data_IF_879586317031
#
_entry.id   IF_879586317031
#
_cell.length_a   1.000
_cell.length_b   1.000
_cell.length_c   1.000
_cell.angle_alpha   90.00
_cell.angle_beta   90.00
_cell.angle_gamma   90.00
#
_symmetry.space_group_name_H-M   'P 1'
#
loop_
_entity.id
_entity.type
_entity.pdbx_description
1 polymer ?
#
# COMPACT_ATOMS: atom_id res chain seq x y z
N UNK A 1 -20.28 -40.35 5.08
CA UNK A 1 -20.35 -39.89 5.08
C UNK A 1 -19.56 -39.40 5.52
N UNK A 2 -19.71 -40.13 6.32
CA UNK A 2 -19.08 -39.49 6.74
C UNK A 2 -17.95 -39.19 6.51
N UNK A 3 -18.09 -39.82 6.47
CA UNK A 3 -16.98 -39.24 5.97
C UNK A 3 -16.59 -37.71 6.07
N UNK A 4 -17.73 -38.12 5.15
CA UNK A 4 -17.61 -37.32 4.56
C UNK A 4 -17.12 -35.87 5.17
N UNK A 5 -18.35 -36.26 6.26
CA UNK A 5 -17.86 -35.53 6.40
C UNK A 5 -16.85 -35.54 6.97
N UNK A 6 -16.15 -35.70 7.39
CA UNK A 6 -15.77 -35.32 7.49
C UNK A 6 -14.87 -34.48 6.42
N UNK A 7 -15.28 -35.13 6.07
CA UNK A 7 -15.31 -34.17 5.41
C UNK A 7 -15.48 -33.33 5.84
N UNK A 8 -15.87 -33.62 5.71
CA UNK A 8 -15.87 -31.89 5.70
C UNK A 8 -14.93 -31.60 6.55
N UNK A 9 -15.26 -32.11 7.48
CA UNK A 9 -14.49 -31.38 8.50
C UNK A 9 -13.20 -31.03 7.99
N UNK A 10 -12.74 -31.50 7.38
CA UNK A 10 -11.62 -31.17 7.06
C UNK A 10 -11.03 -30.55 6.34
N UNK A 11 -11.99 -30.38 6.06
CA UNK A 11 -12.47 -29.14 5.08
C UNK A 11 -12.19 -27.75 5.36
N UNK A 12 -11.99 -27.98 6.57
CA UNK A 12 -12.24 -26.86 6.62
C UNK A 12 -10.73 -26.49 7.48
N UNK A 13 -10.42 -27.07 7.37
CA UNK A 13 -9.50 -26.36 7.80
C UNK A 13 -8.80 -26.54 6.97
N UNK A 14 -8.50 -26.55 6.85
CA UNK A 14 -8.06 -26.57 6.16
C UNK A 14 -7.87 -25.47 5.61
N UNK A 15 -7.46 -25.46 5.40
CA UNK A 15 -7.18 -24.86 4.40
C UNK A 15 -7.00 -24.01 3.81
N UNK A 16 -7.29 -23.55 4.39
CA UNK A 16 -7.24 -21.88 3.96
C UNK A 16 -5.75 -21.08 4.01
N UNK A 17 -4.93 -22.07 4.23
CA UNK A 17 -3.63 -21.62 4.25
C UNK A 17 -3.47 -21.72 2.48
N UNK A 18 -3.67 -21.83 1.71
CA UNK A 18 -3.33 -22.64 0.15
C UNK A 18 -3.35 -21.05 -0.40
N UNK A 19 -4.50 -20.23 0.23
CA UNK A 19 -4.60 -18.99 -0.07
C UNK A 19 -3.40 -18.36 0.19
N UNK A 20 -2.88 -18.52 1.01
CA UNK A 20 -1.70 -17.84 1.31
C UNK A 20 -0.46 -17.73 0.19
N UNK A 21 -0.46 -18.66 -0.46
CA UNK A 21 0.35 -19.23 -1.43
C UNK A 21 0.06 -18.81 -3.01
N UNK A 22 -0.69 -17.99 -2.98
CA UNK A 22 -1.08 -17.86 -4.30
C UNK A 22 -0.56 -16.48 -4.44
N UNK A 23 -0.37 -15.64 -6.08
CA UNK A 23 0.15 -14.65 -6.25
C UNK A 23 -1.46 -13.52 -6.44
N UNK A 24 -1.62 -13.15 -5.83
CA UNK A 24 -3.20 -11.96 -6.45
C UNK A 24 -2.95 -11.34 -7.36
N UNK A 25 -1.84 -10.77 -8.37
CA UNK A 25 -1.66 -10.01 -9.15
C UNK A 25 -1.60 -10.81 -10.14
N UNK A 26 -2.21 -10.48 -11.08
CA UNK A 26 -1.91 -11.35 -12.55
C UNK A 26 -2.02 -9.77 -13.65
N UNK A 27 -1.37 -8.98 -13.97
CA UNK A 27 -0.60 -8.16 -14.87
C UNK A 27 -0.22 -8.77 -16.01
N UNK A 28 0.20 -9.89 -16.01
CA UNK A 28 0.93 -10.45 -17.09
C UNK A 28 2.30 -9.93 -17.28
N UNK A 29 3.30 -9.23 -15.92
CA UNK A 29 4.34 -8.58 -15.82
C UNK A 29 5.02 -9.27 -14.79
N UNK A 30 5.68 -10.06 -14.38
CA UNK A 30 5.88 -11.23 -13.47
C UNK A 30 6.72 -10.01 -12.35
N UNK A 31 7.43 -9.54 -12.67
CA UNK A 31 7.92 -8.83 -11.54
C UNK A 31 7.20 -7.73 -10.99
N UNK A 32 5.97 -7.10 -11.76
CA UNK A 32 5.34 -5.88 -11.64
C UNK A 32 4.18 -7.23 -10.38
N UNK A 33 4.02 -8.24 -10.60
CA UNK A 33 3.25 -8.84 -9.70
C UNK A 33 4.07 -9.33 -8.73
N UNK A 34 5.15 -9.70 -8.31
CA UNK A 34 6.11 -10.16 -7.42
C UNK A 34 6.03 -8.56 -6.72
N UNK A 35 6.41 -7.50 -7.13
CA UNK A 35 6.38 -5.94 -6.59
C UNK A 35 4.84 -5.67 -5.80
N UNK A 36 3.92 -5.84 -6.85
CA UNK A 36 2.46 -5.84 -5.92
C UNK A 36 2.19 -6.51 -4.80
N UNK A 37 2.44 -7.63 -5.10
CA UNK A 37 2.32 -8.51 -3.82
C UNK A 37 2.70 -8.57 -2.82
N UNK A 38 4.34 -7.68 -2.72
CA UNK A 38 5.30 -7.26 -1.83
C UNK A 38 4.61 -6.38 -0.95
N UNK A 39 3.84 -5.11 -1.75
CA UNK A 39 3.59 -4.02 -1.32
C UNK A 39 1.67 -4.44 -0.68
N UNK A 40 1.01 -5.55 -1.35
CA UNK A 40 0.01 -5.69 -0.89
C UNK A 40 0.64 -6.36 0.88
N UNK A 41 1.38 -6.85 1.36
CA UNK A 41 1.76 -7.52 2.61
C UNK A 41 1.99 -6.53 3.10
N UNK A 42 3.10 -5.44 2.64
CA UNK A 42 3.77 -4.30 3.89
C UNK A 42 2.32 -3.40 4.66
N UNK A 43 1.17 -3.10 3.37
CA UNK A 43 0.14 -2.60 3.80
C UNK A 43 -0.61 -3.82 4.99
N UNK A 44 -0.73 -4.94 4.48
CA UNK A 44 -1.31 -5.54 5.42
C UNK A 44 -1.21 -5.60 6.63
N UNK A 45 0.39 -5.41 6.91
CA UNK A 45 1.31 -5.18 8.08
C UNK A 45 1.30 -4.52 8.86
N UNK A 46 1.24 -2.91 8.25
CA UNK A 46 0.53 -1.50 8.20
C UNK A 46 -0.67 -2.11 8.95
N UNK A 47 -1.85 -2.50 8.45
CA UNK A 47 -3.02 -2.20 9.15
C UNK A 47 -3.15 -3.12 10.02
N UNK A 48 -2.68 -4.17 10.55
CA UNK A 48 -2.75 -4.90 11.34
C UNK A 48 -1.88 -3.41 12.34
N UNK A 49 -0.52 -2.85 12.40
CA UNK A 49 -0.14 -2.25 13.36
C UNK A 49 -1.32 -1.41 13.94
N UNK A 50 -2.02 -0.41 12.84
CA UNK A 50 -3.09 0.45 12.83
C UNK A 50 -3.89 -0.13 13.81
N UNK A 51 -4.49 -1.40 14.22
CA UNK A 51 -5.07 -1.57 14.85
C UNK A 51 -4.72 -1.72 16.33
N UNK A 52 -3.18 -2.38 16.14
CA UNK A 52 -2.81 -2.96 17.36
C UNK A 52 -2.38 -1.25 18.48
N UNK A 53 -1.90 0.00 17.45
CA UNK A 53 -1.77 0.99 18.08
C UNK A 53 -2.50 1.78 18.59
N UNK A 54 -2.97 2.26 19.81
CA UNK A 54 -3.83 2.97 20.39
C UNK A 54 -3.80 4.52 20.21
N UNK A 55 -3.08 5.02 19.41
CA UNK A 55 -2.77 6.28 19.62
C UNK A 55 -3.40 7.23 18.76
N UNK A 56 -4.44 8.00 18.84
CA UNK A 56 -5.20 8.30 17.60
C UNK A 56 -4.63 9.07 15.96
N UNK A 57 -3.58 9.90 16.52
CA UNK A 57 -2.67 10.63 15.96
C UNK A 57 -1.88 9.72 15.01
N UNK A 58 -1.15 8.76 15.40
CA UNK A 58 -0.51 8.12 15.03
C UNK A 58 -1.57 6.95 13.81
N UNK A 59 -2.61 6.52 14.65
CA UNK A 59 -3.71 5.82 13.60
C UNK A 59 -4.04 6.51 11.99
N UNK A 60 -4.35 7.82 12.39
CA UNK A 60 -4.59 8.41 11.46
C UNK A 60 -3.51 9.02 10.32
N UNK A 61 -2.80 9.23 10.91
CA UNK A 61 -1.63 8.80 9.65
C UNK A 61 -1.52 7.67 8.78
N UNK A 62 -1.51 6.40 9.97
CA UNK A 62 -1.41 5.12 9.23
C UNK A 62 -2.73 5.17 8.68
N UNK A 63 -3.85 5.20 8.44
CA UNK A 63 -5.26 5.44 8.05
C UNK A 63 -4.75 5.92 6.43
N UNK A 64 -4.34 7.30 6.79
CA UNK A 64 -3.78 7.89 5.67
C UNK A 64 -2.61 7.53 4.25
N UNK A 65 -1.50 6.60 4.88
CA UNK A 65 -0.83 5.21 4.17
C UNK A 65 -1.71 4.12 3.88
N UNK A 66 -2.32 3.73 4.69
CA UNK A 66 -2.87 2.93 3.89
C UNK A 66 -3.37 2.93 2.49
N UNK A 67 -4.70 4.07 2.46
CA UNK A 67 -5.40 4.58 1.87
C UNK A 67 -4.74 5.05 0.41
N UNK A 68 -3.65 5.76 0.42
CA UNK A 68 -2.47 6.11 -0.54
C UNK A 68 -1.95 5.10 -0.88
N UNK A 69 -1.71 3.87 -0.32
CA UNK A 69 -0.94 2.67 -0.53
C UNK A 69 -1.08 1.76 -1.31
N UNK A 70 -2.91 1.88 -1.29
CA UNK A 70 -3.61 0.56 -1.85
C UNK A 70 -4.59 0.81 -3.28
N UNK A 71 -4.16 2.56 -3.07
CA UNK A 71 -4.46 3.61 -4.26
C UNK A 71 -3.63 2.95 -5.14
N UNK A 72 -2.49 3.28 -4.50
CA UNK A 72 -1.20 3.02 -5.76
C UNK A 72 -1.14 1.86 -6.17
N UNK A 73 -1.22 0.25 -5.32
CA UNK A 73 -1.41 -0.81 -5.88
C UNK A 73 -2.59 -0.64 -6.87
N UNK A 74 -3.65 -0.40 -6.53
CA UNK A 74 -4.85 -0.54 -7.70
C UNK A 74 -4.47 0.33 -9.04
N UNK A 75 -3.87 0.98 -8.95
CA UNK A 75 -3.31 2.33 -10.35
C UNK A 75 -2.20 1.20 -11.26
N UNK A 76 -1.71 0.71 -9.90
CA UNK A 76 -0.39 0.06 -11.10
C UNK A 76 -0.76 -1.36 -11.57
N UNK A 77 -2.42 -1.67 -10.57
CA UNK A 77 -1.78 -2.82 -11.27
C UNK A 77 -3.28 -2.77 -12.50
N UNK A 78 -4.10 -1.97 -12.24
CA UNK A 78 -4.82 -1.63 -13.99
C UNK A 78 -3.88 -1.36 -15.05
N UNK A 79 -2.16 -0.46 -14.68
CA UNK A 79 -1.63 0.08 -15.42
C UNK A 79 -0.15 -0.78 -15.35
N UNK A 80 0.45 -1.60 -15.75
CA UNK A 80 1.42 -2.02 -15.52
C UNK A 80 2.72 -1.13 -15.65
N UNK A 81 2.49 -0.74 -16.58
CA UNK A 81 3.38 0.28 -17.23
C UNK A 81 4.05 0.93 -15.89
N UNK A 82 3.08 1.62 -15.33
CA UNK A 82 3.44 2.61 -14.44
C UNK A 82 4.52 2.19 -13.55
N UNK A 83 4.53 0.95 -13.09
CA UNK A 83 5.28 0.01 -12.07
C UNK A 83 6.55 0.88 -11.60
N UNK A 84 7.25 1.03 -13.18
CA UNK A 84 8.53 1.99 -13.02
C UNK A 84 8.80 3.10 -12.04
N UNK A 85 7.90 3.90 -12.15
CA UNK A 85 7.32 4.93 -11.48
C UNK A 85 7.67 4.97 -10.14
N UNK A 86 6.98 3.66 -9.42
CA UNK A 86 7.06 3.93 -8.23
C UNK A 86 7.76 2.77 -7.28
N UNK A 87 8.49 2.24 -8.10
CA UNK A 87 9.64 0.86 -7.88
C UNK A 87 10.36 1.83 -6.33
N UNK A 88 11.23 2.71 -6.28
CA UNK A 88 11.73 3.22 -5.09
C UNK A 88 11.11 3.04 -4.25
N UNK A 89 9.61 3.36 -4.23
CA UNK A 89 8.70 3.59 -3.20
C UNK A 89 8.25 2.12 -2.67
N UNK A 90 7.91 1.28 -3.46
CA UNK A 90 8.00 -0.21 -3.37
C UNK A 90 8.27 -0.97 -2.55
N UNK A 91 9.95 -0.69 -3.26
CA UNK A 91 10.82 -1.89 -2.69
C UNK A 91 11.84 -1.09 -1.31
N UNK A 92 11.32 0.11 -1.31
CA UNK A 92 12.32 1.04 -0.19
C UNK A 92 11.56 1.51 0.74
N UNK A 93 10.97 2.43 0.24
CA UNK A 93 10.32 3.57 1.30
C UNK A 93 8.85 2.69 2.57
N UNK A 94 8.16 2.09 1.30
CA UNK A 94 6.85 1.41 2.25
C UNK A 94 7.95 0.24 2.98
N UNK A 95 8.51 -0.38 2.54
CA UNK A 95 9.03 -1.71 3.62
C UNK A 95 9.74 -0.93 5.14
N UNK A 96 10.45 0.03 4.89
CA UNK A 96 11.14 1.10 5.70
C UNK A 96 10.07 1.65 6.63
N UNK A 97 9.52 2.33 5.92
CA UNK A 97 8.14 2.89 7.21
C UNK A 97 7.16 1.94 7.68
N UNK A 98 6.59 1.04 7.35
CA UNK A 98 6.45 -0.34 7.73
C UNK A 98 7.38 -0.71 9.36
N UNK A 99 8.83 -0.56 8.72
CA UNK A 99 9.56 -1.22 9.53
C UNK A 99 9.27 -0.35 10.84
N UNK A 100 10.04 0.97 10.44
CA UNK A 100 10.09 1.71 11.84
C UNK A 100 8.69 1.92 12.74
N UNK A 101 7.55 1.43 12.15
CA UNK A 101 6.53 1.45 12.71
C UNK A 101 6.47 0.30 13.72
N UNK A 102 6.60 -0.83 12.88
CA UNK A 102 7.24 -2.28 13.83
C UNK A 102 7.81 -2.32 15.14
N UNK A 103 8.76 -1.86 15.02
CA UNK A 103 9.83 -1.26 16.04
C UNK A 103 9.01 -0.49 17.36
N UNK A 104 8.40 0.82 16.88
CA UNK A 104 7.72 1.56 17.34
C UNK A 104 6.84 0.76 18.46
N UNK A 105 5.83 -0.42 17.80
CA UNK A 105 4.98 -1.24 18.28
C UNK A 105 5.59 -2.06 19.15
N UNK A 106 6.88 -2.45 19.01
CA UNK A 106 7.53 -3.59 19.46
C UNK A 106 8.05 -2.67 21.07
N UNK A 107 7.86 -1.51 21.14
CA UNK A 107 9.04 -0.59 22.16
C UNK A 107 7.24 -0.32 23.00
N UNK A 108 6.11 -0.20 22.40
CA UNK A 108 5.32 0.37 23.22
C UNK A 108 4.42 -0.50 23.73
N UNK A 109 4.69 -1.97 23.47
CA UNK A 109 4.17 -3.42 24.02
C UNK A 109 5.50 -3.61 25.22
N UNK A 110 6.19 -3.16 25.00
CA UNK A 110 7.29 -3.12 26.78
C UNK A 110 7.02 -2.19 27.44
N UNK A 111 6.01 -1.50 27.09
CA UNK A 111 5.83 -0.79 28.56
C UNK A 111 6.33 0.28 28.10
N UNK A 112 7.62 0.83 27.88
CA UNK A 112 8.71 1.78 28.14
C UNK A 112 7.52 3.78 28.49
N UNK A 113 8.17 3.83 29.31
CA UNK A 113 7.32 4.98 30.39
C UNK A 113 8.30 5.97 30.46
N UNK A 114 7.53 7.18 31.23
CA UNK A 114 8.45 7.97 31.11
C UNK A 114 8.93 9.29 29.93
N UNK A 115 9.78 10.23 30.64
CA UNK A 115 9.94 11.35 29.40
C UNK A 115 10.37 10.93 28.23
N UNK A 116 11.29 9.94 28.07
CA UNK A 116 11.60 9.28 26.70
C UNK A 116 11.01 8.79 26.55
N UNK A 117 9.93 7.87 26.73
CA UNK A 117 8.63 7.58 25.96
C UNK A 117 8.02 8.44 25.07
N UNK A 118 7.71 9.49 26.12
CA UNK A 118 6.71 10.81 25.20
C UNK A 118 7.27 11.24 24.17
N UNK A 119 8.85 11.39 24.73
CA UNK A 119 9.49 11.94 23.16
C UNK A 119 9.62 11.19 22.69
N UNK A 120 9.67 10.00 22.14
CA UNK A 120 9.56 8.82 21.07
C UNK A 120 8.64 8.88 20.60
N UNK A 121 7.33 8.61 21.20
CA UNK A 121 5.82 8.69 20.67
C UNK A 121 5.70 10.60 20.02
N UNK A 122 5.30 11.22 20.43
CA UNK A 122 5.91 12.38 20.17
C UNK A 122 6.36 12.49 18.44
N UNK A 123 8.17 12.08 18.56
CA UNK A 123 8.50 11.89 17.22
C UNK A 123 8.32 11.33 16.64
N UNK A 124 7.78 10.24 16.26
CA UNK A 124 6.77 8.65 15.89
C UNK A 124 5.67 9.43 15.19
N UNK A 125 5.05 10.21 15.86
CA UNK A 125 3.97 10.48 15.55
C UNK A 125 3.78 11.67 14.20
N UNK A 126 5.00 12.74 14.87
CA UNK A 126 5.37 13.72 13.66
C UNK A 126 5.60 13.16 12.06
N UNK A 127 6.92 12.12 12.79
CA UNK A 127 7.46 11.40 11.50
C UNK A 127 6.31 10.07 10.50
N UNK A 128 5.44 9.73 11.12
CA UNK A 128 4.52 9.20 10.29
C UNK A 128 3.22 9.99 9.81
N UNK A 129 3.06 10.99 10.05
CA UNK A 129 2.46 12.25 9.05
C UNK A 129 3.10 12.94 8.12
N UNK A 130 4.56 13.13 8.14
CA UNK A 130 5.15 13.25 7.02
C UNK A 130 5.37 11.83 5.91
N UNK A 131 5.25 10.34 6.76
CA UNK A 131 5.72 9.72 5.84
C UNK A 131 4.08 9.55 5.37
N UNK A 132 3.16 9.79 5.72
CA UNK A 132 1.39 9.88 5.27
C UNK A 132 1.89 10.88 3.85
N UNK A 133 2.52 11.60 4.20
CA UNK A 133 2.19 12.86 2.80
C UNK A 133 2.80 12.30 1.92
N UNK A 134 4.21 11.66 2.18
CA UNK A 134 4.87 11.22 1.06
C UNK A 134 3.95 10.09 0.05
N UNK A 135 3.57 9.04 1.32
CA UNK A 135 2.70 8.62 -0.07
C UNK A 135 1.79 8.89 -0.54
N UNK A 136 0.92 9.77 -0.23
CA UNK A 136 0.17 10.77 -1.02
C UNK A 136 0.76 11.38 -1.89
N UNK A 137 2.10 11.87 -2.03
CA UNK A 137 2.88 12.55 -2.66
C UNK A 137 2.83 11.45 -3.95
N UNK A 138 3.21 10.15 -3.86
CA UNK A 138 3.50 9.66 -4.75
C UNK A 138 2.18 9.00 -5.19
N UNK A 139 1.00 8.76 -4.88
CA UNK A 139 -0.11 8.59 -5.37
C UNK A 139 -0.37 9.66 -6.61
N UNK A 140 -0.15 11.25 -5.93
CA UNK A 140 -0.05 11.96 -6.44
C UNK A 140 0.80 12.07 -8.00
N UNK A 141 1.48 12.26 -7.85
CA UNK A 141 2.47 12.14 -8.86
C UNK A 141 1.86 10.98 -9.77
N UNK A 142 1.09 9.94 -9.87
CA UNK A 142 1.06 8.80 -11.03
C UNK A 142 -0.42 9.75 -11.04
N UNK A 143 -0.92 10.37 -10.93
CA UNK A 143 -2.10 11.28 -11.29
C UNK A 143 -1.81 12.29 -12.14
N UNK A 144 -0.82 12.95 -11.79
CA UNK A 144 -0.23 13.98 -12.77
C UNK A 144 0.20 13.49 -13.80
N UNK A 145 0.91 12.21 -13.79
CA UNK A 145 1.50 11.56 -15.00
C UNK A 145 0.53 11.08 -16.30
N UNK A 146 -1.13 10.88 -15.23
CA UNK A 146 -1.93 10.53 -16.33
C UNK A 146 -2.74 11.62 -17.19
N UNK A 147 -2.85 12.70 -16.07
CA UNK A 147 -3.31 13.96 -16.56
C UNK A 147 -2.16 14.83 -17.56
N UNK A 148 -1.39 14.79 -17.58
CA UNK A 148 0.13 14.99 -18.55
C UNK A 148 -0.49 14.11 -19.58
N UNK A 149 -0.47 12.84 -20.04
CA UNK A 149 -1.03 12.11 -20.86
C UNK A 149 -2.40 12.46 -21.67
N UNK A 150 -3.48 12.62 -20.50
CA UNK A 150 -4.62 13.14 -20.94
C UNK A 150 -4.49 14.56 -21.71
N UNK A 151 -3.75 15.51 -21.17
CA UNK A 151 -3.79 16.62 -21.99
C UNK A 151 -3.11 16.57 -23.26
N UNK A 152 -2.33 15.61 -23.44
CA UNK A 152 -1.27 15.80 -24.40
C UNK A 152 -2.45 14.89 -25.67
N UNK A 153 -3.40 13.99 -25.05
CA UNK A 153 -4.33 13.50 -26.31
C UNK A 153 -5.17 14.49 -26.06
N UNK A 154 -5.75 15.16 -25.53
CA UNK A 154 -6.78 16.29 -26.17
C UNK A 154 -6.23 17.67 -27.05
N UNK A 155 -5.12 17.45 -26.33
CA UNK A 155 -4.11 18.49 -28.01
C UNK A 155 -3.94 18.40 -29.16
N UNK A 156 -4.11 16.71 -29.49
CA UNK A 156 -4.10 16.16 -30.36
C UNK A 156 -5.75 16.35 -31.27
N UNK A 157 -6.63 15.68 -30.34
CA UNK A 157 -7.66 15.64 -31.02
C UNK A 157 -8.23 17.20 -31.45
N UNK A 158 -7.58 18.09 -30.62
CA UNK A 158 -8.05 19.76 -31.41
C UNK A 158 -7.33 20.18 -32.17
N UNK A 159 -6.44 19.73 -33.01
CA UNK A 159 -5.70 19.82 -33.54
C UNK A 159 -5.63 19.20 -35.11
N UNK A 160 -6.43 17.62 -34.40
CA UNK A 160 -7.25 17.05 -35.84
C UNK A 160 -8.66 17.88 -35.92
N UNK A 161 -9.08 18.34 -35.37
CA UNK A 161 -10.32 18.80 -35.67
C UNK A 161 -10.19 20.43 -36.28
N UNK A 162 -9.45 20.53 -36.31
CA UNK A 162 -9.01 22.52 -37.04
C UNK A 162 -8.27 21.95 -38.33
N UNK A 163 -7.51 21.28 -38.41
CA UNK A 163 -6.76 20.73 -39.43
C UNK A 163 -7.97 20.27 -40.57
N UNK A 164 -8.93 19.83 -40.13
CA UNK A 164 -10.20 19.22 -40.70
C UNK A 164 -11.30 20.20 -41.03
N UNK A 165 -10.86 20.92 -40.88
CA UNK A 165 -12.07 22.31 -41.05
C UNK A 165 -13.59 22.09 -39.87
N UNK A 166 -13.44 21.36 -38.77
CA UNK A 166 -14.65 21.05 -37.89
C UNK A 166 -14.31 22.04 -36.89
#
# INVERSE_FOLDING_TARGET
>A
GGACAAFGAAKKFCPPRVVETEVPFHTGVDDVDAMLTEMQKQLDTLHALNEALPEPNLSAAMTRMEKAGRSIVETVEAAPAKAKQVRRFANYYLPDAVNVLQQYAKLAKQGVRGENAAAIRGEVEHNASSIATAFENQLDALYAAESMDLSADLTVLQNMLKGQGL
#
